data_IF_572231263556
#
_entry.id   IF_572231263556
#
_cell.length_a   1.000
_cell.length_b   1.000
_cell.length_c   1.000
_cell.angle_alpha   90.00
_cell.angle_beta   90.00
_cell.angle_gamma   90.00
#
_symmetry.space_group_name_H-M   'P 1'
#
loop_
_entity.id
_entity.type
_entity.pdbx_description
1 polymer ?
#
# COMPACT_ATOMS: atom_id res chain seq x y z
N UNK A 1 -12.23 -7.22 8.21
CA UNK A 1 -10.71 -7.13 8.20
C UNK A 1 -10.38 -7.18 10.14
N UNK A 2 -9.32 -8.34 10.48
CA UNK A 2 -9.07 -7.80 11.81
C UNK A 2 -8.37 -6.30 11.83
N UNK A 3 -7.80 -5.96 12.94
CA UNK A 3 -6.60 -4.93 13.54
C UNK A 3 -5.43 -5.66 12.88
N UNK A 4 -4.43 -4.33 12.59
CA UNK A 4 -3.12 -4.99 11.57
C UNK A 4 -2.72 -5.98 12.88
N UNK A 5 -2.58 -5.42 14.20
CA UNK A 5 -1.41 -6.44 15.08
C UNK A 5 -2.19 -7.70 15.16
N UNK A 6 -3.70 -7.98 15.17
CA UNK A 6 -3.94 -9.63 15.11
C UNK A 6 -3.95 -10.18 13.64
N UNK A 7 -3.17 -9.70 12.78
CA UNK A 7 -3.70 -10.15 11.62
C UNK A 7 -1.82 -10.06 11.14
N UNK A 8 -0.82 -9.69 11.44
CA UNK A 8 0.78 -9.58 11.13
C UNK A 8 1.15 -10.11 9.79
N UNK A 9 0.68 -11.26 9.51
CA UNK A 9 1.48 -12.08 9.02
C UNK A 9 0.72 -11.67 7.23
N UNK A 10 -0.85 -11.81 7.37
CA UNK A 10 -1.02 -11.59 6.29
C UNK A 10 -0.96 -9.87 5.64
N UNK A 11 -0.92 -9.25 6.87
CA UNK A 11 -1.02 -7.70 6.62
C UNK A 11 0.18 -7.26 5.94
N UNK A 12 1.62 -7.67 6.35
CA UNK A 12 2.84 -7.67 6.08
C UNK A 12 3.02 -7.68 4.59
N UNK A 13 2.36 -8.84 4.04
CA UNK A 13 2.02 -9.50 2.92
C UNK A 13 1.56 -8.18 1.51
N UNK A 14 0.62 -7.23 1.88
CA UNK A 14 -0.58 -6.36 1.49
C UNK A 14 0.88 -5.17 1.64
N UNK A 15 1.01 -4.29 2.79
CA UNK A 15 2.09 -3.56 2.84
C UNK A 15 3.63 -4.11 1.95
N UNK A 16 3.85 -5.18 1.94
CA UNK A 16 5.42 -5.06 1.02
C UNK A 16 5.09 -5.27 -0.38
N UNK A 17 3.62 -5.64 -0.67
CA UNK A 17 3.09 -5.54 -2.17
C UNK A 17 3.13 -3.84 -2.34
N UNK A 18 2.38 -3.07 -1.31
CA UNK A 18 1.56 -1.56 -1.62
C UNK A 18 2.79 -0.67 -1.62
N UNK A 19 3.95 -0.97 -0.41
CA UNK A 19 5.14 0.20 -0.42
C UNK A 19 5.85 0.48 -1.66
N UNK A 20 6.29 -0.57 -2.36
CA UNK A 20 6.75 -0.52 -3.46
C UNK A 20 6.04 0.38 -4.12
N UNK A 21 4.80 1.02 -4.29
CA UNK A 21 4.05 2.00 -5.21
C UNK A 21 4.47 3.29 -5.31
N UNK A 22 5.49 3.14 -3.89
CA UNK A 22 5.71 4.84 -3.07
C UNK A 22 7.55 4.86 -3.49
N UNK A 23 8.10 3.73 -3.90
CA UNK A 23 9.52 3.79 -4.09
C UNK A 23 10.25 4.91 -5.09
N UNK A 24 9.74 5.01 -6.35
CA UNK A 24 10.30 5.51 -7.48
C UNK A 24 8.90 5.97 -7.93
N UNK A 25 8.88 7.67 -8.32
CA UNK A 25 7.81 8.34 -8.91
C UNK A 25 7.25 8.06 -10.07
N UNK A 26 8.06 7.13 -10.71
CA UNK A 26 7.75 6.42 -12.02
C UNK A 26 7.75 4.83 -11.66
N UNK A 27 5.93 4.75 -11.40
CA UNK A 27 5.86 3.50 -10.82
C UNK A 27 6.65 2.54 -12.64
N UNK A 28 7.56 1.73 -12.77
CA UNK A 28 7.45 0.58 -13.55
C UNK A 28 6.56 -0.25 -13.86
N UNK A 29 5.88 -0.52 -14.56
CA UNK A 29 5.01 -1.37 -15.11
C UNK A 29 4.92 -2.70 -14.72
N UNK A 30 6.44 -3.23 -13.90
CA UNK A 30 6.40 -4.34 -13.25
C UNK A 30 6.29 -4.33 -11.91
N UNK A 31 6.55 -2.95 -11.42
CA UNK A 31 6.13 -3.20 -9.93
C UNK A 31 4.93 -3.39 -9.78
N UNK A 32 3.83 -2.36 -10.10
CA UNK A 32 2.50 -2.50 -10.23
C UNK A 32 2.34 -3.87 -10.53
N UNK A 33 2.50 -4.69 -11.79
CA UNK A 33 2.01 -5.69 -11.82
C UNK A 33 2.32 -6.49 -10.88
N UNK A 34 3.85 -6.78 -10.10
CA UNK A 34 3.92 -7.50 -8.70
C UNK A 34 3.16 -7.02 -7.82
N UNK A 35 3.18 -6.18 -7.66
CA UNK A 35 2.28 -5.69 -6.58
C UNK A 35 0.70 -6.45 -6.90
N UNK A 36 -0.01 -6.11 -8.12
CA UNK A 36 -1.40 -6.41 -7.83
C UNK A 36 -1.20 -8.33 -7.93
N UNK A 37 -0.31 -8.52 -8.58
CA UNK A 37 -0.14 -10.45 -8.07
C UNK A 37 -0.15 -10.60 -7.15
N UNK A 38 0.70 -10.09 -6.38
CA UNK A 38 0.68 -10.22 -4.76
C UNK A 38 -0.49 -10.30 -4.30
N UNK A 39 -1.11 -9.00 -4.04
CA UNK A 39 -2.48 -8.17 -3.69
C UNK A 39 -3.94 -9.54 -4.18
N UNK A 40 -4.14 -9.68 -5.09
CA UNK A 40 -4.91 -10.85 -5.70
C UNK A 40 -5.13 -11.61 -4.88
N UNK A 41 -3.68 -12.56 -4.90
CA UNK A 41 -3.50 -13.67 -4.48
C UNK A 41 -3.91 -13.85 -2.46
N UNK A 42 -3.96 -12.86 -1.84
CA UNK A 42 -4.45 -12.25 -0.50
C UNK A 42 -6.02 -12.63 -0.40
N UNK A 43 -6.51 -13.18 0.71
CA UNK A 43 -7.87 -13.11 1.15
C UNK A 43 -8.39 -12.47 1.26
N UNK A 44 -8.19 -10.87 1.23
CA UNK A 44 -8.43 -9.60 1.58
C UNK A 44 -9.51 -9.25 0.27
N UNK A 45 -10.72 -8.43 -0.02
CA UNK A 45 -11.56 -8.40 -0.71
C UNK A 45 -10.91 -6.66 -1.20
N UNK A 46 -11.07 -6.57 -2.42
CA UNK A 46 -10.81 -5.40 -2.91
C UNK A 46 -11.02 -3.89 -1.72
N UNK A 47 -12.15 -4.37 -0.97
CA UNK A 47 -12.25 -3.17 -0.18
C UNK A 47 -11.44 -2.84 0.51
N UNK A 48 -11.14 -4.19 1.32
CA UNK A 48 -10.41 -4.31 2.53
C UNK A 48 -8.86 -3.52 2.12
N UNK A 49 -8.47 -4.16 0.35
CA UNK A 49 -6.72 -3.71 0.13
C UNK A 49 -7.16 -2.50 -0.08
N UNK A 50 -7.74 -1.57 -0.22
CA UNK A 50 -8.65 -0.20 -0.57
C UNK A 50 -8.47 0.20 0.94
N UNK A 51 -8.84 0.07 2.08
CA UNK A 51 -8.80 0.33 3.53
C UNK A 51 -7.15 0.05 3.48
N UNK A 52 -6.25 -1.15 3.27
CA UNK A 52 -4.98 -0.97 3.96
C UNK A 52 -4.34 0.12 3.57
N UNK A 53 -4.40 0.32 2.02
CA UNK A 53 -3.41 1.48 0.74
C UNK A 53 -3.80 2.57 1.65
N UNK A 54 -5.22 2.99 1.88
CA UNK A 54 -5.61 4.51 2.52
C UNK A 54 -4.92 4.52 3.90
N UNK A 55 -5.13 3.63 4.64
CA UNK A 55 -5.36 3.97 6.15
C UNK A 55 -3.84 3.16 6.61
N UNK A 56 -3.34 2.73 6.12
CA UNK A 56 -1.84 1.28 6.57
C UNK A 56 -0.99 2.05 5.75
N UNK A 57 -0.93 1.48 4.40
CA UNK A 57 0.77 1.84 3.95
C UNK A 57 0.60 3.61 3.67
N UNK A 58 -0.46 4.09 2.61
CA UNK A 58 -0.05 5.71 2.22
C UNK A 58 0.04 6.16 3.32
N UNK A 59 -0.22 6.48 4.58
CA UNK A 59 0.07 7.30 5.77
C UNK A 59 1.28 7.19 6.12
N UNK A 60 1.98 5.81 6.21
CA UNK A 60 3.25 5.68 6.56
C UNK A 60 3.96 5.95 5.48
N UNK A 61 3.94 6.06 3.62
CA UNK A 61 4.60 6.50 3.01
C UNK A 61 4.31 8.07 2.65
N UNK A 62 3.68 9.12 2.79
CA UNK A 62 2.76 10.15 2.76
C UNK A 62 4.43 11.07 2.83
N UNK A 63 4.90 10.76 4.26
CA UNK A 63 6.00 11.57 4.16
C UNK A 63 7.35 11.41 3.14
N UNK A 64 7.69 10.07 3.01
CA UNK A 64 8.79 10.20 1.73
C UNK A 64 8.34 10.63 0.23
N UNK A 65 7.13 10.98 0.19
CA UNK A 65 6.83 11.57 -1.38
C UNK A 65 7.01 13.43 -1.05
N UNK A 66 7.27 13.92 0.16
CA UNK A 66 7.88 15.12 0.61
C UNK A 66 9.42 15.78 0.59
N UNK A 67 10.01 14.68 0.59
CA UNK A 67 11.53 14.70 1.20
C UNK A 67 11.93 14.58 -0.34
N UNK A 68 12.84 15.42 -1.02
CA UNK A 68 13.46 15.74 -1.81
C UNK A 68 14.46 14.47 -1.37
N UNK A 69 14.82 13.65 -2.68
CA UNK A 69 16.12 12.46 -2.35
C UNK A 69 17.32 12.66 -1.46
N UNK A 70 17.09 12.70 -0.22
CA UNK A 70 18.11 12.98 0.88
C UNK A 70 17.83 12.02 1.67
N UNK A 71 19.14 11.02 1.39
CA UNK A 71 19.29 9.78 2.17
C UNK A 71 17.91 8.92 2.14
N UNK A 72 18.08 7.99 1.06
CA UNK A 72 17.58 6.72 1.21
C UNK A 72 18.41 5.90 1.87
N UNK A 73 17.99 6.02 3.17
CA UNK A 73 18.79 4.99 4.28
C UNK A 73 18.07 3.86 4.01
N UNK A 74 19.13 2.59 3.24
CA UNK A 74 18.03 0.95 3.19
C UNK A 74 17.25 0.83 4.23
N UNK A 75 16.45 0.78 5.02
CA UNK A 75 16.09 0.70 6.13
C UNK A 75 15.98 -0.13 7.29
N UNK A 76 17.11 0.32 7.61
CA UNK A 76 18.33 -0.38 8.57
C UNK A 76 17.30 0.09 9.88
N UNK A 77 16.39 -0.86 10.31
CA UNK A 77 16.33 -1.09 12.07
C UNK A 77 15.20 -1.00 12.13
N UNK A 78 14.38 -0.07 11.68
CA UNK A 78 12.59 0.21 11.49
C UNK A 78 11.93 -0.73 10.60
N UNK A 79 11.56 -1.84 10.68
CA UNK A 79 10.84 -2.63 10.36
C UNK A 79 9.76 -2.02 9.53
N UNK A 80 9.09 -1.69 8.53
CA UNK A 80 7.83 -1.27 7.14
C UNK A 80 6.65 -1.26 8.25
N UNK A 81 6.66 -2.93 8.87
CA UNK A 81 6.04 -3.31 9.81
C UNK A 81 5.89 -1.97 10.94
N UNK A 82 6.65 -1.53 11.62
CA UNK A 82 7.01 -0.73 12.91
C UNK A 82 6.35 0.68 12.59
N UNK A 83 6.87 1.16 11.35
CA UNK A 83 6.40 2.51 10.63
C UNK A 83 4.76 2.50 10.12
N UNK A 84 4.36 1.52 10.07
CA UNK A 84 2.78 0.99 9.28
C UNK A 84 1.93 1.03 10.57
N UNK A 85 2.29 0.03 11.44
CA UNK A 85 1.97 0.46 13.18
C UNK A 85 1.96 1.69 13.98
N UNK A 86 3.03 2.28 13.75
CA UNK A 86 3.03 4.02 14.38
C UNK A 86 2.01 4.83 13.85
N UNK A 87 1.49 4.64 12.46
CA UNK A 87 1.17 5.72 11.72
C UNK A 87 -0.06 5.39 11.10
N UNK A 88 -0.50 3.87 10.90
CA UNK A 88 -1.80 3.38 10.33
C UNK A 88 -2.77 3.91 11.41
N UNK A 89 -3.85 4.35 10.37
CA UNK A 89 -5.79 4.67 10.86
C UNK A 89 -6.84 3.78 10.30
N UNK A 90 -6.42 2.48 10.91
CA UNK A 90 -7.44 1.00 11.03
C UNK A 90 -8.20 1.82 11.02
N UNK A 91 -9.44 1.16 10.31
CA UNK A 91 -10.99 1.84 10.08
C UNK A 91 -11.28 3.11 10.43
N UNK A 92 -10.30 3.80 9.84
CA UNK A 92 -10.42 5.09 9.76
C UNK A 92 -11.38 5.61 8.31
N UNK A 93 -12.40 6.16 8.71
CA UNK A 93 -13.19 6.72 7.05
C UNK A 93 -12.42 7.74 6.37
N UNK A 94 -11.33 7.83 5.37
CA UNK A 94 -10.83 9.03 4.73
C UNK A 94 -11.45 9.71 4.19
N UNK A 95 -11.96 10.88 4.01
CA UNK A 95 -12.81 11.79 3.48
C UNK A 95 -11.66 12.77 2.26
N UNK A 96 -10.73 12.46 2.55
CA UNK A 96 -9.59 13.30 2.06
C UNK A 96 -9.12 12.49 0.42
N UNK A 97 -9.70 11.32 0.59
CA UNK A 97 -8.83 10.33 -0.35
C UNK A 97 -8.90 10.82 -2.25
N UNK A 98 -10.16 11.89 -2.47
CA UNK A 98 -9.79 12.53 -3.50
C UNK A 98 -9.02 13.67 -3.88
N UNK A 99 -8.33 14.22 -2.63
CA UNK A 99 -7.67 15.61 -2.54
C UNK A 99 -6.25 15.08 -3.40
N UNK A 100 -6.02 14.15 -3.46
CA UNK A 100 -4.42 13.84 -3.65
C UNK A 100 -4.42 12.47 -5.03
N UNK A 101 -4.03 13.22 -5.98
CA UNK A 101 -4.07 13.10 -6.83
C UNK A 101 -2.93 11.47 -7.52
N UNK A 102 -2.12 11.83 -6.73
CA UNK A 102 -0.74 10.74 -6.79
C UNK A 102 -0.98 9.08 -6.31
N UNK A 103 -1.41 9.12 -5.10
CA UNK A 103 -1.82 8.15 -4.61
C UNK A 103 -3.02 7.67 -5.12
N UNK A 104 -4.29 8.67 -5.65
CA UNK A 104 -5.15 8.07 -6.20
C UNK A 104 -5.23 7.14 -7.31
N UNK A 105 -4.28 7.70 -8.21
CA UNK A 105 -3.84 7.20 -9.12
C UNK A 105 -3.36 5.14 -9.31
N UNK A 106 -2.04 5.60 -8.30
CA UNK A 106 -1.80 4.25 -7.74
C UNK A 106 -3.14 3.44 -7.25
N UNK A 107 -3.81 3.91 -6.46
CA UNK A 107 -4.98 3.17 -6.01
C UNK A 107 -5.81 2.48 -7.62
N UNK A 108 -6.18 3.30 -8.35
CA UNK A 108 -7.36 3.18 -9.48
C UNK A 108 -6.42 2.11 -10.45
N UNK A 109 -4.54 2.02 -10.85
CA UNK A 109 -4.14 1.51 -11.41
C UNK A 109 -3.77 0.00 -10.86
N UNK A 110 -3.69 -0.23 -8.94
CA UNK A 110 -3.68 -1.40 -8.65
C UNK A 110 -4.92 -2.13 -8.41
N UNK A 111 -5.90 -1.42 -8.12
CA UNK A 111 -7.02 -1.78 -8.33
C UNK A 111 -7.58 -3.05 -9.75
N UNK A 112 -7.42 -2.13 -10.77
CA UNK A 112 -8.30 -2.11 -11.87
C UNK A 112 -7.30 -3.37 -12.17
N UNK A 113 -5.38 -3.58 -12.18
CA UNK A 113 -5.00 -4.64 -12.22
C UNK A 113 -5.50 -5.99 -10.99
N UNK A 114 -5.44 -5.80 -10.14
CA UNK A 114 -5.86 -6.55 -9.18
C UNK A 114 -7.17 -7.40 -9.58
N UNK A 115 -8.61 -6.96 -10.19
CA UNK A 115 -9.11 -7.00 -10.47
C UNK A 115 -9.52 -7.85 -11.85
N UNK A 116 -8.77 -7.65 -12.51
CA UNK A 116 -8.42 -7.97 -13.79
C UNK A 116 -7.42 -9.86 -13.99
N UNK A 117 -6.78 -9.34 -12.96
CA UNK A 117 -6.24 -10.59 -12.47
C UNK A 117 -7.00 -11.73 -11.34
N UNK A 118 -7.94 -11.36 -10.06
CA UNK A 118 -8.88 -12.19 -10.05
C UNK A 118 -9.99 -12.86 -11.06
N UNK A 119 -9.91 -12.35 -11.88
CA UNK A 119 -10.88 -12.66 -13.14
C UNK A 119 -10.67 -13.76 -14.16
N UNK A 120 -8.90 -13.77 -14.68
CA UNK A 120 -8.89 -14.64 -15.43
C UNK A 120 -8.19 -16.01 -13.88
N UNK A 121 -8.54 -15.90 -13.02
CA UNK A 121 -8.34 -17.11 -12.23
C UNK A 121 -9.25 -18.12 -12.08
#
# INVERSE_FOLDING_TARGET
>A
MLPPEADLEKRQIAWVAMHVLFLDADVEADYLLSAAQTCAKTDYSLKELEQIFWNEVYPAMRLNIWSVAGEWCPLKSEDLTQIILRKHRFDRQIWLKGMRRYPLEYWEKLKNEVCQIRQNL
#
